data_IF_590714255192
#
_entry.id   IF_590714255192
#
_cell.length_a   1.000
_cell.length_b   1.000
_cell.length_c   1.000
_cell.angle_alpha   90.00
_cell.angle_beta   90.00
_cell.angle_gamma   90.00
#
_symmetry.space_group_name_H-M   'P 1'
#
loop_
_entity.id
_entity.type
_entity.pdbx_description
1 polymer ?
#
# COMPACT_ATOMS: atom_id res chain seq x y z
N UNK A 1 -6.55 2.53 -13.24
CA UNK A 1 -6.45 1.30 -12.65
C UNK A 1 -7.90 0.23 -12.52
N UNK A 2 -9.06 0.75 -12.69
CA UNK A 2 -10.33 -0.34 -12.33
C UNK A 2 -10.27 -1.01 -13.84
N UNK A 3 -9.94 -0.92 -15.26
CA UNK A 3 -10.05 -1.68 -16.23
C UNK A 3 -9.04 -2.78 -15.78
N UNK A 4 -7.82 -2.18 -15.68
CA UNK A 4 -6.91 -3.47 -15.34
C UNK A 4 -7.31 -4.70 -14.76
N UNK A 5 -7.87 -4.40 -13.89
CA UNK A 5 -8.70 -6.07 -13.21
C UNK A 5 -9.62 -6.58 -14.26
N UNK A 6 -10.34 -5.74 -14.90
CA UNK A 6 -11.59 -6.51 -15.64
C UNK A 6 -10.70 -6.98 -16.92
N UNK A 7 -9.62 -6.51 -18.08
CA UNK A 7 -8.73 -7.31 -18.43
C UNK A 7 -7.92 -8.41 -18.10
N UNK A 8 -7.47 -8.28 -16.68
CA UNK A 8 -6.80 -9.72 -16.41
C UNK A 8 -6.96 -10.73 -15.34
N UNK A 9 -8.38 -10.38 -15.78
CA UNK A 9 -9.07 -11.30 -14.58
C UNK A 9 -10.28 -11.67 -15.30
N UNK A 10 -10.82 -12.24 -16.62
CA UNK A 10 -12.20 -12.45 -17.16
C UNK A 10 -13.05 -13.37 -16.06
N UNK A 11 -12.84 -14.32 -15.19
CA UNK A 11 -13.32 -14.62 -14.80
C UNK A 11 -13.58 -13.86 -13.35
N UNK A 12 -15.17 -14.14 -13.17
CA UNK A 12 -15.94 -13.27 -11.97
C UNK A 12 -14.69 -13.61 -10.26
N UNK A 13 -14.89 -15.16 -10.27
CA UNK A 13 -14.22 -15.57 -9.16
C UNK A 13 -12.27 -14.94 -8.57
N UNK A 14 -11.51 -15.22 -9.77
CA UNK A 14 -10.62 -14.37 -10.24
C UNK A 14 -10.44 -12.83 -9.86
N UNK A 15 -11.23 -12.55 -10.29
CA UNK A 15 -11.47 -10.89 -11.06
C UNK A 15 -11.76 -10.26 -8.73
N UNK A 16 -12.75 -10.84 -8.52
CA UNK A 16 -13.18 -10.73 -6.94
C UNK A 16 -12.29 -11.28 -6.16
N UNK A 17 -10.92 -12.57 -6.05
CA UNK A 17 -10.11 -12.36 -5.47
C UNK A 17 -9.28 -11.74 -5.48
N UNK A 18 -8.26 -11.58 -7.22
CA UNK A 18 -7.70 -10.33 -7.29
C UNK A 18 -7.74 -8.79 -6.61
N UNK A 19 -9.09 -8.84 -7.06
CA UNK A 19 -9.62 -7.12 -5.73
C UNK A 19 -9.65 -7.36 -4.71
N UNK A 20 -9.75 -8.57 -4.03
CA UNK A 20 -9.03 -8.22 -2.73
C UNK A 20 -8.15 -8.36 -2.30
N UNK A 21 -7.20 -9.18 -2.86
CA UNK A 21 -5.51 -9.21 -2.84
C UNK A 21 -4.86 -7.62 -2.99
N UNK A 22 -5.39 -6.74 -4.05
CA UNK A 22 -5.27 -5.76 -4.15
C UNK A 22 -5.55 -4.42 -2.96
N UNK A 23 -6.37 -4.55 -2.62
CA UNK A 23 -7.27 -3.81 -1.13
C UNK A 23 -6.30 -4.02 0.14
N UNK A 24 -6.35 -5.41 0.13
CA UNK A 24 -5.15 -5.51 1.17
C UNK A 24 -4.41 -5.25 1.21
N UNK A 25 -3.43 -5.63 -0.16
CA UNK A 25 -1.93 -5.01 -0.47
C UNK A 25 -1.62 -3.82 -0.18
N UNK A 26 -2.28 -2.91 -0.60
CA UNK A 26 -2.64 -1.31 -1.00
C UNK A 26 -2.70 -0.83 0.68
N UNK A 27 -3.94 -1.34 1.50
CA UNK A 27 -3.82 -1.13 2.51
C UNK A 27 -2.22 -1.02 3.44
N UNK A 28 -2.03 -2.55 3.76
CA UNK A 28 -1.23 -3.03 4.11
C UNK A 28 0.40 -2.21 4.03
N UNK A 29 0.54 -2.01 2.98
CA UNK A 29 1.87 -1.44 2.11
C UNK A 29 1.56 0.25 2.42
N UNK A 30 0.39 1.01 2.20
CA UNK A 30 -0.04 2.15 3.10
C UNK A 30 0.40 2.26 4.43
N UNK A 31 -0.23 1.39 5.05
CA UNK A 31 0.06 1.49 6.58
C UNK A 31 1.55 1.44 6.81
N UNK A 32 1.94 0.47 6.78
CA UNK A 32 3.21 0.57 6.86
C UNK A 32 4.36 1.01 6.37
N UNK A 33 4.73 1.69 4.70
CA UNK A 33 4.69 3.26 4.48
C UNK A 33 4.42 4.27 5.34
N UNK A 34 3.29 4.42 6.05
CA UNK A 34 3.83 5.58 7.06
C UNK A 34 4.03 4.89 8.33
N UNK A 35 4.21 4.42 8.71
CA UNK A 35 4.75 3.77 9.76
C UNK A 35 6.14 4.08 10.12
N UNK A 36 7.05 3.66 8.62
CA UNK A 36 8.17 3.91 8.89
C UNK A 36 8.83 4.83 7.79
N UNK A 37 7.63 6.17 7.88
CA UNK A 37 7.97 7.36 6.99
C UNK A 37 8.43 7.18 5.43
N UNK A 38 7.75 6.21 4.57
CA UNK A 38 8.47 5.79 3.63
C UNK A 38 8.42 7.16 2.78
N UNK A 39 8.92 7.88 1.74
CA UNK A 39 8.84 8.90 0.80
C UNK A 39 8.59 8.09 -0.39
N UNK A 40 9.00 9.05 -1.50
CA UNK A 40 9.37 8.68 -3.08
C UNK A 40 8.21 7.46 -3.56
N UNK A 41 7.04 7.94 -3.29
CA UNK A 41 6.03 7.27 -3.84
C UNK A 41 5.47 7.50 -4.58
N UNK A 42 6.32 7.70 -6.11
CA UNK A 42 6.23 7.75 -7.06
C UNK A 42 5.66 6.81 -7.76
N UNK A 43 4.55 6.92 -9.17
CA UNK A 43 3.95 5.71 -9.67
C UNK A 43 4.68 4.66 -10.68
N UNK A 44 6.27 4.80 -10.59
CA UNK A 44 7.02 4.07 -10.82
C UNK A 44 8.07 2.70 -9.86
N UNK A 45 7.53 3.25 -8.65
CA UNK A 45 7.83 2.54 -7.38
C UNK A 45 6.45 1.76 -6.94
N UNK A 46 5.48 1.77 -7.40
CA UNK A 46 4.26 1.26 -7.20
C UNK A 46 4.35 0.32 -8.19
N UNK A 47 4.65 -1.41 -8.05
CA UNK A 47 4.32 -2.53 -8.61
C UNK A 47 2.91 -3.01 -8.36
N UNK A 48 2.21 -3.47 -9.27
CA UNK A 48 0.90 -3.88 -9.69
C UNK A 48 1.06 -5.17 -10.51
N UNK A 49 1.05 -6.60 -9.39
CA UNK A 49 1.46 -8.02 -10.69
C UNK A 49 0.10 -8.45 -10.66
N UNK A 50 0.45 -8.50 -12.63
CA UNK A 50 -0.26 -8.99 -13.49
C UNK A 50 -1.30 -10.00 -12.85
N UNK A 51 -0.36 -11.24 -12.39
CA UNK A 51 -1.46 -12.43 -12.49
C UNK A 51 -1.95 -12.57 -11.06
N UNK A 52 -1.97 -11.93 -9.71
CA UNK A 52 -2.12 -11.83 -8.54
C UNK A 52 -2.86 -10.53 -8.45
N UNK A 53 -3.18 -9.32 -8.75
CA UNK A 53 -3.22 -8.28 -8.51
C UNK A 53 -3.04 -7.07 -7.47
N UNK A 54 -1.92 -8.19 -6.58
CA UNK A 54 -1.19 -7.39 -5.68
C UNK A 54 -0.36 -5.73 -5.96
N UNK A 55 -0.61 -5.05 -5.65
CA UNK A 55 0.33 -4.18 -5.03
C UNK A 55 1.34 -4.03 -4.27
N UNK A 56 2.40 -3.80 -4.55
CA UNK A 56 3.84 -3.56 -3.59
C UNK A 56 4.51 -2.55 -4.28
N UNK A 57 5.70 -1.70 -3.01
CA UNK A 57 6.40 -0.94 -3.00
C UNK A 57 7.68 -1.58 -3.66
N UNK A 58 8.51 -0.74 -4.76
CA UNK A 58 9.43 -1.85 -5.08
C UNK A 58 10.71 -1.00 -4.60
N UNK A 59 10.93 0.40 -3.89
CA UNK A 59 11.72 1.07 -3.73
C UNK A 59 11.43 1.69 -2.42
N UNK A 60 12.33 1.38 -1.33
CA UNK A 60 12.13 2.15 -0.10
C UNK A 60 13.58 2.64 0.35
N UNK A 61 14.15 2.85 -0.48
CA UNK A 61 15.46 3.59 -0.23
C UNK A 61 15.14 5.28 0.32
N UNK A 62 14.09 5.82 0.32
CA UNK A 62 13.57 6.87 1.07
C UNK A 62 13.03 6.74 2.37
N UNK A 63 13.58 6.57 3.70
CA UNK A 63 12.60 5.87 4.71
C UNK A 63 13.31 7.05 5.74
N UNK A 64 11.85 6.66 7.12
CA UNK A 64 12.19 7.77 8.39
C UNK A 64 12.12 8.98 7.99
N UNK A 65 10.73 9.80 7.19
CA UNK A 65 10.83 10.53 6.67
C UNK A 65 11.91 12.15 6.05
N UNK A 66 12.89 10.69 5.51
CA UNK A 66 13.98 11.98 4.91
C UNK A 66 12.97 12.45 3.88
N UNK A 67 11.89 11.23 3.02
CA UNK A 67 10.73 12.51 1.91
C UNK A 67 10.01 13.72 2.13
N UNK A 68 10.57 14.04 3.43
CA UNK A 68 10.22 15.58 3.47
C UNK A 68 11.73 16.63 3.69
N UNK A 69 12.52 16.26 2.99
CA UNK A 69 14.16 16.77 3.11
C UNK A 69 14.07 16.75 1.63
N UNK A 70 13.38 15.90 0.24
CA UNK A 70 13.54 16.51 -0.54
C UNK A 70 13.07 17.87 -1.15
N UNK A 71 13.95 18.15 -2.55
CA UNK A 71 13.71 19.65 -2.72
C UNK A 71 12.11 20.23 -3.18
N UNK A 72 11.05 19.39 -3.67
CA UNK A 72 9.97 19.05 -2.94
C UNK A 72 9.23 17.92 -2.08
N UNK A 73 8.74 18.51 -1.09
CA UNK A 73 8.69 17.71 0.45
C UNK A 73 7.30 17.28 0.11
N UNK A 74 7.23 15.87 0.07
CA UNK A 74 6.43 14.74 0.46
C UNK A 74 5.32 14.79 1.65
N UNK A 75 4.54 16.02 1.62
CA UNK A 75 3.73 15.87 2.94
C UNK A 75 2.19 14.78 2.70
N UNK A 76 2.05 14.22 2.28
CA UNK A 76 1.35 13.45 2.46
C UNK A 76 1.68 11.98 3.40
N UNK A 77 0.45 11.09 4.24
CA UNK A 77 1.25 9.55 4.58
C UNK A 77 1.43 9.28 4.28
N UNK A 78 0.30 8.74 2.92
CA UNK A 78 0.86 7.65 1.76
C UNK A 78 0.36 8.11 0.89
N UNK A 79 0.23 6.91 -0.13
CA UNK A 79 -0.07 7.30 -1.45
C UNK A 79 -1.65 6.90 -1.88
N UNK A 80 -2.67 7.58 -1.67
CA UNK A 80 -4.27 7.28 -2.29
C UNK A 80 -5.12 7.94 -3.16
N UNK A 81 -3.99 8.09 -4.11
CA UNK A 81 -4.73 8.80 -5.46
C UNK A 81 -6.16 8.13 -5.98
N UNK A 82 -6.76 9.34 -6.59
CA UNK A 82 -8.15 8.73 -7.23
C UNK A 82 -7.75 7.52 -8.17
N UNK A 83 -7.00 7.29 -9.05
CA UNK A 83 -6.78 6.13 -9.64
C UNK A 83 -6.29 4.59 -8.77
N UNK A 84 -5.85 4.59 -7.57
CA UNK A 84 -5.76 3.50 -6.65
C UNK A 84 -7.23 3.75 -6.06
N UNK A 85 -7.94 4.34 -5.60
CA UNK A 85 -9.20 4.59 -4.99
C UNK A 85 -10.51 3.75 -6.22
N UNK A 86 -10.40 4.23 -7.35
CA UNK A 86 -10.87 3.67 -8.60
C UNK A 86 -10.79 2.03 -8.59
N UNK A 87 -9.71 1.51 -8.70
CA UNK A 87 -9.05 0.09 -8.42
C UNK A 87 -9.61 -0.22 -7.21
N UNK A 88 -10.30 0.52 -5.95
CA UNK A 88 -11.12 -0.19 -4.87
C UNK A 88 -11.95 -0.72 -5.29
N UNK A 89 -12.85 0.18 -6.23
CA UNK A 89 -14.20 0.01 -7.04
C UNK A 89 -15.13 1.12 -6.09
N UNK A 90 -16.84 0.70 -6.72
CA UNK A 90 -17.64 1.69 -6.32
C UNK A 90 -17.85 2.17 -4.94
N UNK A 91 -17.60 1.73 -4.13
CA UNK A 91 -17.61 1.74 -2.45
C UNK A 91 -16.61 2.24 -2.10
N UNK A 92 -14.96 2.86 -2.68
CA UNK A 92 -14.21 3.29 -2.52
C UNK A 92 -13.83 2.94 -1.39
N UNK A 93 -12.72 3.61 -0.74
CA UNK A 93 -11.46 2.90 0.47
C UNK A 93 -12.71 2.18 1.97
N UNK A 94 -13.86 2.33 2.03
CA UNK A 94 -15.03 1.68 2.79
C UNK A 94 -15.04 0.61 2.58
N UNK A 95 -15.32 0.28 1.27
CA UNK A 95 -15.42 -1.01 1.13
C UNK A 95 -14.48 -2.32 1.13
N UNK A 96 -13.32 -2.15 2.53
CA UNK A 96 -12.25 -3.33 2.54
C UNK A 96 -11.06 -2.53 3.18
N UNK A 97 -10.57 -1.48 2.27
CA UNK A 97 -9.32 -0.81 2.27
C UNK A 97 -8.98 -0.55 3.53
N UNK A 98 -10.67 0.17 4.11
CA UNK A 98 -10.37 0.90 5.69
C UNK A 98 -10.30 -0.22 6.75
N UNK A 99 -11.07 -1.20 6.76
CA UNK A 99 -10.81 -2.38 7.51
C UNK A 99 -9.32 -2.88 7.65
N UNK A 100 -9.16 -3.38 6.56
CA UNK A 100 -7.86 -3.85 6.39
C UNK A 100 -6.58 -3.24 6.59
N UNK A 101 -6.83 -2.02 6.86
CA UNK A 101 -5.66 -0.73 7.07
C UNK A 101 -6.10 -0.76 8.39
N UNK A 102 -6.78 -0.76 9.57
CA UNK A 102 -7.34 -0.94 10.94
C UNK A 102 -6.54 -1.92 11.19
N UNK A 103 -6.64 -3.22 10.58
CA UNK A 103 -6.66 -4.78 11.23
C UNK A 103 -4.44 -4.78 11.39
N UNK A 104 -4.21 -3.41 10.10
CA UNK A 104 -3.26 -4.13 9.58
C UNK A 104 -2.12 -2.96 10.94
N UNK A 105 -2.82 -1.78 10.86
CA UNK A 105 -2.11 -1.22 12.44
C UNK A 105 -2.04 -2.00 13.80
N UNK A 106 -3.23 -2.32 14.11
CA UNK A 106 -3.46 -3.42 14.97
C UNK A 106 -2.15 -4.65 15.12
N UNK A 107 -2.08 -4.93 14.27
CA UNK A 107 -1.36 -6.22 13.92
C UNK A 107 0.33 -5.30 14.01
N UNK A 108 0.85 -4.55 13.59
CA UNK A 108 2.24 -3.66 13.69
C UNK A 108 2.00 -2.87 15.40
N UNK A 109 0.86 -2.38 15.88
CA UNK A 109 0.75 -2.36 17.16
C UNK A 109 1.27 -3.16 18.29
N UNK A 110 0.40 -4.35 17.87
CA UNK A 110 1.05 -5.82 18.51
C UNK A 110 2.49 -6.55 18.69
N UNK A 111 3.24 -6.04 17.28
CA UNK A 111 4.48 -6.66 17.05
C UNK A 111 5.30 -5.58 17.08
N UNK A 112 4.73 -4.74 17.76
CA UNK A 112 6.24 -3.48 17.70
C UNK A 112 7.26 -3.63 18.17
N UNK A 113 7.71 -4.24 19.20
CA UNK A 113 8.59 -4.26 19.87
C UNK A 113 9.51 -5.34 18.93
N UNK A 114 9.46 -6.08 18.04
CA UNK A 114 9.99 -6.89 17.24
C UNK A 114 10.57 -5.85 16.08
N UNK A 115 9.58 -4.95 15.58
CA UNK A 115 9.83 -3.89 14.74
C UNK A 115 10.64 -2.85 14.69
N UNK A 116 10.61 -2.51 16.18
CA UNK A 116 11.91 -1.39 16.97
C UNK A 116 13.27 -2.32 17.23
N UNK A 117 12.68 -3.63 17.32
CA UNK A 117 14.36 -4.36 17.31
C UNK A 117 14.84 -4.52 15.83
N UNK A 118 13.90 -4.48 14.74
CA UNK A 118 14.67 -4.90 13.69
C UNK A 118 15.12 -3.66 13.15
N UNK A 119 14.31 -1.80 13.59
CA UNK A 119 15.02 -0.83 13.14
C UNK A 119 15.99 -0.25 14.00
N UNK A 120 15.99 -0.98 15.14
CA UNK A 120 17.67 -0.47 15.94
C UNK A 120 18.66 -1.53 15.34
N UNK A 121 19.05 -2.35 14.57
CA UNK A 121 19.65 -3.02 14.15
C UNK A 121 20.89 -2.30 13.49
N UNK A 122 21.59 -1.34 14.09
CA UNK A 122 22.71 -0.48 13.68
C UNK A 122 23.96 -1.10 12.87
N UNK A 123 23.84 -1.34 11.92
CA UNK A 123 25.38 -0.93 11.00
C UNK A 123 26.60 -0.79 11.82
#
# INVERSE_FOLDING_TARGET
>A
MGYFFLENFPSPAEWHAAKARYTTSLAVSSMLGFLVGLGDRHPHNLLLHPATGEVVHIDLGIAFDQGRLLPTPEVVPFRLTRDLVHALGPLGPEAGFTVAAESALLAFASGADVIITLLEVRD
#
